data_IF_042354741141
#
_entry.id   IF_042354741141
#
_cell.length_a   1.000
_cell.length_b   1.000
_cell.length_c   1.000
_cell.angle_alpha   90.00
_cell.angle_beta   90.00
_cell.angle_gamma   90.00
#
_symmetry.space_group_name_H-M   'P 1'
#
loop_
_entity.id
_entity.type
_entity.pdbx_description
1 polymer ?
#
# COMPACT_ATOMS: atom_id res chain seq x y z
N UNK A 1 3.47 -16.45 3.52
CA UNK A 1 3.36 -15.39 5.12
C UNK A 1 3.71 -16.14 6.20
N UNK A 2 4.46 -15.74 7.10
CA UNK A 2 4.81 -16.30 8.45
C UNK A 2 3.33 -16.42 9.44
N UNK A 3 2.21 -14.73 8.77
CA UNK A 3 1.43 -14.84 9.63
C UNK A 3 1.66 -13.67 10.52
N UNK A 4 2.33 -13.51 11.21
CA UNK A 4 3.05 -12.45 12.30
C UNK A 4 3.07 -11.16 12.23
N UNK A 5 3.37 -10.69 10.90
CA UNK A 5 3.27 -9.70 10.65
C UNK A 5 1.74 -8.87 9.24
N UNK A 6 1.30 -7.87 9.41
CA UNK A 6 0.31 -7.59 8.81
C UNK A 6 0.39 -5.92 8.47
N UNK A 7 -0.36 -5.42 7.64
CA UNK A 7 -0.04 -3.90 7.09
C UNK A 7 -1.39 -3.22 7.62
N UNK A 8 -1.72 -2.03 8.02
CA UNK A 8 -2.99 -0.96 8.01
C UNK A 8 -2.57 0.01 7.24
N UNK A 9 -3.89 0.37 6.69
CA UNK A 9 -3.37 1.50 5.67
C UNK A 9 -5.14 2.43 6.60
N UNK A 10 -4.55 3.75 6.74
CA UNK A 10 -5.61 4.96 6.89
C UNK A 10 -5.81 5.96 6.02
N UNK A 11 -7.02 6.38 6.40
CA UNK A 11 -7.56 7.72 5.44
C UNK A 11 -6.32 8.44 5.14
N UNK A 12 -5.80 8.80 6.06
CA UNK A 12 -4.60 10.08 5.85
C UNK A 12 -3.47 9.51 4.88
N UNK A 13 -3.53 8.71 4.93
CA UNK A 13 -2.25 7.86 3.26
C UNK A 13 -1.35 7.16 4.44
N UNK A 14 -1.48 7.32 5.59
CA UNK A 14 -0.29 6.56 6.19
C UNK A 14 -0.62 4.82 6.05
N UNK A 15 0.32 3.90 6.02
CA UNK A 15 0.55 2.77 6.22
C UNK A 15 1.61 2.04 7.55
N UNK A 16 0.74 1.65 8.51
CA UNK A 16 1.61 1.56 9.35
C UNK A 16 1.76 -0.13 9.39
N UNK A 17 2.87 -1.05 9.14
CA UNK A 17 3.48 -2.61 9.37
C UNK A 17 3.33 -2.78 10.90
N UNK A 18 2.74 -3.52 11.06
CA UNK A 18 3.08 -4.59 12.94
C UNK A 18 3.31 -5.81 12.49
N UNK A 19 4.26 -5.96 13.72
CA UNK A 19 4.74 -7.19 14.14
C UNK A 19 3.95 -7.83 15.48
N UNK A 20 2.86 -8.82 15.54
CA UNK A 20 2.55 -9.02 16.14
C UNK A 20 3.38 -9.62 18.02
N UNK A 21 4.37 -9.89 17.57
CA UNK A 21 5.33 -10.91 18.74
C UNK A 21 6.51 -9.42 18.95
N UNK A 22 6.34 -8.65 18.55
CA UNK A 22 7.44 -7.28 19.16
C UNK A 22 6.25 -6.22 19.45
N UNK A 23 5.63 -5.88 19.21
CA UNK A 23 4.54 -4.93 19.57
C UNK A 23 3.26 -4.64 19.74
N UNK A 24 2.05 -3.71 20.56
CA UNK A 24 0.91 -3.90 20.04
C UNK A 24 1.44 -2.48 18.73
N UNK A 25 2.24 -1.71 19.29
CA UNK A 25 2.53 -0.34 18.32
C UNK A 25 3.00 -0.51 16.87
N UNK A 26 2.73 -0.26 15.61
CA UNK A 26 3.56 -0.14 14.86
C UNK A 26 5.21 -0.12 14.34
N UNK A 27 5.46 -1.34 13.98
CA UNK A 27 6.83 -1.45 13.65
C UNK A 27 7.22 -0.29 12.84
N UNK A 28 6.84 0.10 12.04
CA UNK A 28 6.91 0.75 10.92
C UNK A 28 5.80 1.41 10.42
N UNK A 29 6.47 3.04 10.45
CA UNK A 29 5.15 3.73 9.96
C UNK A 29 5.68 4.47 8.39
N UNK A 30 4.69 4.05 6.94
CA UNK A 30 5.12 4.96 5.76
C UNK A 30 3.80 5.60 5.70
N UNK A 31 4.71 6.88 5.28
CA UNK A 31 3.57 8.14 4.64
C UNK A 31 3.61 8.17 3.32
N UNK A 32 2.63 8.10 2.86
CA UNK A 32 2.80 8.16 1.00
C UNK A 32 1.98 9.54 0.70
N UNK A 33 3.15 10.14 0.62
CA UNK A 33 2.99 11.54 0.04
C UNK A 33 1.79 11.99 -1.06
N UNK A 34 1.14 13.14 -0.68
CA UNK A 34 0.43 13.73 -1.62
C UNK A 34 0.39 13.94 -2.82
N UNK A 35 -0.13 13.30 -4.05
CA UNK A 35 0.14 14.23 -5.31
C UNK A 35 -0.07 15.02 -5.10
N UNK A 36 1.26 16.07 -6.07
CA UNK A 36 1.21 17.57 -6.13
C UNK A 36 0.43 18.36 -6.44
N UNK A 37 -0.88 17.88 -7.18
CA UNK A 37 -1.87 18.06 -7.56
C UNK A 37 -3.29 18.32 -6.50
N UNK A 38 -3.45 17.95 -5.71
CA UNK A 38 -4.19 18.29 -4.60
C UNK A 38 -3.78 19.32 -3.78
N UNK A 39 -4.86 20.49 -4.17
CA UNK A 39 -4.88 21.68 -3.61
C UNK A 39 -4.36 22.11 -2.10
N UNK A 40 -3.05 22.90 -1.58
CA UNK A 40 -3.06 23.59 -0.49
C UNK A 40 -4.15 23.68 0.49
N UNK A 41 -5.04 23.98 -0.20
CA UNK A 41 -6.58 24.81 1.11
C UNK A 41 -7.19 23.31 1.47
N UNK A 42 -6.98 22.15 1.05
CA UNK A 42 -7.72 20.93 1.75
C UNK A 42 -6.31 20.44 3.35
N UNK A 43 -6.36 21.31 4.33
CA UNK A 43 -5.89 20.57 6.05
C UNK A 43 -5.24 19.56 5.61
N UNK A 44 -3.84 19.13 5.28
CA UNK A 44 -3.04 17.15 5.72
C UNK A 44 -3.71 16.55 4.92
N UNK A 45 -4.39 16.31 3.68
CA UNK A 45 -5.08 15.22 2.90
C UNK A 45 -3.93 14.24 2.08
N UNK A 46 -3.00 13.26 2.94
CA UNK A 46 -2.77 11.80 1.79
C UNK A 46 -3.91 11.55 1.48
N UNK A 47 -3.62 10.72 0.34
CA UNK A 47 -4.52 9.97 -0.39
C UNK A 47 -4.57 9.26 0.25
N UNK A 48 -6.19 8.82 0.56
CA UNK A 48 -6.45 7.59 1.62
C UNK A 48 -6.14 6.13 0.92
N UNK A 49 -5.72 5.12 2.04
CA UNK A 49 -5.53 3.98 1.92
C UNK A 49 -6.84 3.42 1.24
N UNK A 50 -6.89 3.20 0.43
CA UNK A 50 -7.69 2.29 -0.50
C UNK A 50 -7.79 0.56 -0.60
N UNK A 51 -6.57 0.53 -0.58
CA UNK A 51 -6.33 -1.23 -0.62
C UNK A 51 -4.56 -1.73 -0.46
N UNK A 52 -4.83 -2.61 0.25
CA UNK A 52 -3.06 -3.22 0.39
C UNK A 52 -3.01 -4.88 -0.18
N UNK A 53 -1.94 -4.78 -0.22
CA UNK A 53 -1.57 -6.54 -1.20
C UNK A 53 -0.30 -6.85 -0.45
N UNK A 54 0.08 -8.17 0.23
CA UNK A 54 1.48 -8.79 -0.14
C UNK A 54 0.87 -10.07 -1.40
N UNK A 55 2.37 -9.56 -2.34
CA UNK A 55 2.68 -11.07 -3.41
C UNK A 55 2.82 -11.97 -2.29
N UNK A 56 1.90 -13.55 -2.53
CA UNK A 56 1.78 -14.85 -1.76
C UNK A 56 3.44 -15.33 -1.17
N UNK A 57 4.14 -15.13 -2.31
CA UNK A 57 5.17 -15.65 -2.30
C UNK A 57 7.10 -14.95 -3.16
N UNK A 58 6.47 -13.91 -3.14
CA UNK A 58 7.70 -12.91 -3.36
C UNK A 58 7.47 -11.97 -1.97
N UNK A 59 8.79 -11.27 -1.43
CA UNK A 59 8.70 -10.25 -0.67
C UNK A 59 8.07 -8.67 -1.28
N UNK A 60 7.21 -8.66 -1.97
CA UNK A 60 6.78 -7.76 -2.45
C UNK A 60 5.39 -7.18 -1.92
N UNK A 61 4.66 -6.03 -1.42
CA UNK A 61 3.94 -5.49 -1.25
C UNK A 61 3.33 -4.49 -1.88
N UNK A 62 1.97 -4.36 -1.75
CA UNK A 62 1.34 -2.68 -2.28
C UNK A 62 0.56 -2.09 -1.33
N UNK A 63 1.15 -0.82 -1.84
CA UNK A 63 -0.58 0.05 -1.22
C UNK A 63 -1.07 1.13 -2.32
N UNK A 64 -2.35 0.56 -2.17
CA UNK A 64 -3.12 1.58 -3.45
C UNK A 64 -3.91 2.41 -2.60
N UNK A 65 -3.77 3.93 -3.14
CA UNK A 65 -4.70 4.87 -2.76
C UNK A 65 -5.77 5.46 -3.87
N UNK A 66 -6.65 5.83 -2.57
CA UNK A 66 -7.92 6.52 -3.96
C UNK A 66 -7.84 7.19 -4.65
N UNK A 67 -7.07 8.29 -4.90
CA UNK A 67 -6.38 8.90 -6.32
C UNK A 67 -5.94 8.39 -7.05
N UNK A 68 -6.04 7.54 -7.07
CA UNK A 68 -5.07 6.19 -8.26
C UNK A 68 -3.66 5.83 -8.36
N UNK A 69 -3.39 6.67 -7.00
CA UNK A 69 -1.84 6.44 -7.01
C UNK A 69 -1.58 4.66 -6.63
N UNK A 70 -0.81 4.23 -7.00
CA UNK A 70 0.06 2.63 -6.74
C UNK A 70 1.16 2.48 -6.01
N UNK A 71 1.46 2.51 -5.17
CA UNK A 71 2.77 2.21 -4.76
C UNK A 71 3.48 0.41 -4.43
N UNK A 72 3.77 0.44 -4.90
CA UNK A 72 5.02 -0.91 -4.57
C UNK A 72 6.52 -0.98 -3.97
N UNK A 73 6.31 -2.16 -3.68
CA UNK A 73 7.35 -1.93 -2.33
C UNK A 73 7.77 -3.44 -2.23
N UNK A 74 9.27 -3.29 -2.02
CA UNK A 74 9.68 -4.67 -1.27
C UNK A 74 9.81 -5.03 -0.14
N UNK A 75 9.33 -5.88 0.76
CA UNK A 75 8.87 -6.18 1.71
C UNK A 75 9.21 -7.39 2.69
N UNK A 76 10.33 -7.32 2.78
CA UNK A 76 11.00 -8.78 2.88
C UNK A 76 10.87 -8.80 4.99
N UNK A 77 10.44 -10.16 5.24
CA UNK A 77 10.35 -10.54 6.95
C UNK A 77 11.23 -12.16 6.55
N UNK A 78 12.17 -11.59 7.66
CA UNK A 78 13.55 -13.21 7.90
C UNK A 78 12.84 -14.19 8.29
N UNK A 79 13.15 -14.90 8.52
CA UNK A 79 12.71 -16.04 9.26
C UNK A 79 13.68 -16.52 10.47
N UNK A 80 14.77 -15.51 11.16
CA UNK A 80 15.31 -15.36 11.92
C UNK A 80 14.82 -14.28 12.81
N UNK A 81 14.85 -15.02 14.10
CA UNK A 81 13.82 -13.69 15.10
C UNK A 81 15.13 -12.70 15.43
N UNK A 82 15.92 -12.45 15.19
CA UNK A 82 17.18 -10.97 15.20
C UNK A 82 17.16 -10.15 13.90
N UNK A 83 16.64 -10.53 12.55
CA UNK A 83 16.57 -10.00 11.83
C UNK A 83 15.66 -8.77 11.46
N UNK A 84 15.39 -7.20 11.58
CA UNK A 84 14.08 -6.13 11.51
C UNK A 84 13.65 -6.57 9.84
N UNK A 85 12.46 -6.49 9.95
CA UNK A 85 11.96 -6.41 8.51
C UNK A 85 12.54 -4.87 7.45
N UNK A 86 12.79 -5.45 6.38
CA UNK A 86 13.34 -4.73 4.98
C UNK A 86 11.90 -3.75 4.13
N UNK A 87 11.91 -2.41 4.22
CA UNK A 87 11.25 -2.42 3.64
C UNK A 87 12.00 -1.18 2.53
N UNK A 88 11.29 -1.59 1.58
CA UNK A 88 12.31 -0.48 0.33
C UNK A 88 11.08 -0.24 -0.69
N UNK A 89 11.15 0.99 -0.95
CA UNK A 89 10.00 1.83 -2.08
C UNK A 89 10.66 1.08 -3.52
N UNK A 90 10.16 0.70 -4.26
CA UNK A 90 10.50 0.04 -5.79
C UNK A 90 9.61 1.18 -6.28
N UNK A 91 8.32 1.27 -6.83
CA UNK A 91 7.89 1.77 -8.06
C UNK A 91 6.40 2.39 -7.64
N UNK A 92 6.05 3.67 -8.12
CA UNK A 92 4.73 4.34 -8.25
C UNK A 92 4.20 4.65 -9.27
N UNK A 93 2.99 3.93 -9.63
CA UNK A 93 2.26 4.13 -10.62
C UNK A 93 1.32 5.08 -10.21
N UNK A 94 1.03 6.21 -11.25
CA UNK A 94 -0.23 6.98 -10.52
C UNK A 94 -0.96 7.38 -12.07
N UNK A 95 -2.18 7.74 -11.82
CA UNK A 95 -3.37 7.56 -12.73
C UNK A 95 -3.22 5.96 -13.26
N UNK A 96 -3.34 5.12 -12.13
CA UNK A 96 -3.87 3.58 -13.10
C UNK A 96 -4.95 3.33 -13.79
N UNK A 97 -6.30 4.25 -13.12
CA UNK A 97 -7.26 4.84 -13.25
C UNK A 97 -8.08 5.71 -13.40
N UNK A 98 -9.03 6.15 -14.26
CA UNK A 98 -9.42 6.99 -14.14
C UNK A 98 -10.41 7.49 -12.93
N UNK A 99 -10.17 8.59 -12.08
CA UNK A 99 -11.01 9.01 -11.36
C UNK A 99 -11.91 9.73 -11.35
N UNK A 100 -12.88 9.22 -11.21
CA UNK A 100 -14.61 9.91 -11.09
C UNK A 100 -14.22 11.04 -9.97
N UNK A 101 -15.43 11.63 -10.14
CA UNK A 101 -15.36 13.17 -9.36
C UNK A 101 -16.03 12.53 -8.09
N UNK A 102 -16.46 11.93 -7.94
CA UNK A 102 -16.48 10.89 -6.31
C UNK A 102 -15.46 11.61 -5.62
N UNK A 103 -13.71 10.85 -6.44
CA UNK A 103 -12.87 11.03 -5.86
C UNK A 103 -12.15 9.38 -5.21
N UNK A 104 -12.99 8.41 -5.91
CA UNK A 104 -13.22 7.26 -5.59
C UNK A 104 -11.58 6.46 -6.88
N UNK A 105 -10.69 5.76 -6.68
CA UNK A 105 -9.49 5.67 -7.70
C UNK A 105 -9.32 4.23 -7.31
N UNK A 106 -8.37 3.30 -6.97
CA UNK A 106 -8.15 1.86 -6.87
C UNK A 106 -9.05 1.67 -5.86
N UNK A 107 -10.02 0.22 -6.15
CA UNK A 107 -10.67 0.02 -4.58
C UNK A 107 -10.41 -1.48 -4.58
N UNK A 108 -9.71 -2.01 -5.15
CA UNK A 108 -9.30 -3.52 -4.67
C UNK A 108 -7.72 -3.78 -5.40
N UNK A 109 -7.02 -4.85 -5.33
CA UNK A 109 -5.79 -4.69 -5.74
C UNK A 109 -5.17 -6.61 -5.11
N UNK A 110 -4.76 -7.16 -6.20
CA UNK A 110 -4.01 -8.28 -5.83
C UNK A 110 -2.97 -9.26 -6.79
N UNK A 111 -1.96 -9.96 -6.12
CA UNK A 111 -1.01 -10.28 -7.00
C UNK A 111 -1.26 -11.34 -7.28
N UNK A 112 -0.54 -11.75 -8.65
CA UNK A 112 -0.97 -12.87 -9.38
C UNK A 112 0.07 -14.02 -7.99
N UNK A 113 -0.32 -15.25 -8.10
CA UNK A 113 0.20 -16.08 -6.78
C UNK A 113 1.70 -16.86 -7.03
N UNK A 114 2.27 -16.36 -8.06
CA UNK A 114 3.68 -17.03 -8.55
C UNK A 114 4.50 -15.83 -9.07
N UNK A 115 4.11 -15.14 -10.49
CA UNK A 115 4.52 -14.03 -10.95
C UNK A 115 4.46 -12.76 -10.36
N UNK A 116 5.32 -11.56 -10.48
CA UNK A 116 5.15 -10.41 -9.71
C UNK A 116 4.04 -9.35 -10.54
N UNK A 117 3.30 -9.91 -11.04
CA UNK A 117 1.95 -8.95 -11.73
C UNK A 117 0.63 -8.71 -10.95
N UNK A 118 0.75 -7.61 -10.48
CA UNK A 118 -0.29 -6.86 -9.86
C UNK A 118 -1.19 -6.54 -10.86
N UNK A 119 -2.72 -6.37 -10.22
CA UNK A 119 -3.97 -6.35 -10.94
C UNK A 119 -4.74 -5.63 -9.56
N UNK A 120 -5.16 -4.59 -10.33
CA UNK A 120 -5.95 -3.41 -9.49
C UNK A 120 -7.42 -2.99 -10.46
N UNK A 121 -8.47 -3.28 -9.79
CA UNK A 121 -9.43 -2.53 -10.39
C UNK A 121 -10.26 -1.13 -9.47
N UNK A 122 -10.74 -0.38 -10.24
CA UNK A 122 -11.06 0.39 -10.11
C UNK A 122 -12.78 1.18 -10.14
N UNK A 123 -12.76 2.26 -9.50
CA UNK A 123 -14.13 3.10 -9.36
C UNK A 123 -14.33 3.33 -10.97
N UNK A 124 -13.70 3.05 -11.99
CA UNK A 124 -14.32 3.73 -13.27
C UNK A 124 -14.51 1.96 -14.10
N UNK A 125 -14.56 0.96 -13.22
CA UNK A 125 -15.16 -0.28 -13.79
C UNK A 125 -14.17 -0.96 -14.92
N UNK A 126 -12.76 -0.62 -14.37
CA UNK A 126 -11.71 -1.20 -15.20
C UNK A 126 -10.86 -2.26 -13.73
N UNK A 127 -10.12 -3.28 -14.36
CA UNK A 127 -8.98 -3.68 -14.36
C UNK A 127 -7.45 -3.79 -14.60
#
# INVERSE_FOLDING_TARGET
SSGDHFLCGAEDGTVSWFDTDLSTKPYKVLRLGLSRAASKNAAGAGAAISALAFHPRRPLFVACCDDATVHVYHGMVYADLMSNPTVIPLKTFRRVHTVPKTGEGVTAACFHPRQPWLFTAGADGDV
#
